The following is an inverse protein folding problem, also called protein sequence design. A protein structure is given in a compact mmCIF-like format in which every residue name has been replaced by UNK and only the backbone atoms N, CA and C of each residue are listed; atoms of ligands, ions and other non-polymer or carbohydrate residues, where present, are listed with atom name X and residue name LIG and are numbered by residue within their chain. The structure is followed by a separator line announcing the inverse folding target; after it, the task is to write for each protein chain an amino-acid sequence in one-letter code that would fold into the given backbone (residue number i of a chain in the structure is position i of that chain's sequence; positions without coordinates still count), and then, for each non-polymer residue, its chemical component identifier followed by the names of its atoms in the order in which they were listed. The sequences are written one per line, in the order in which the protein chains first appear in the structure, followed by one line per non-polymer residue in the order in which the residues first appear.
data_IF_644420080162
#
_entry.id   IF_644420080162
#
_cell.length_a   1.000
_cell.length_b   1.000
_cell.length_c   1.000
_cell.angle_alpha   90.00
_cell.angle_beta   90.00
_cell.angle_gamma   90.00
#
_symmetry.space_group_name_H-M   'P 1'
#
loop_
_entity.id
_entity.type
_entity.pdbx_description
1 polymer ?
#
# COMPACT_ATOMS: atom_id res chain seq x y z
N UNK A 1 4.99 10.12 -5.07
CA UNK A 1 5.03 10.85 -5.91
C UNK A 1 6.28 10.95 -6.43
N UNK A 2 7.30 10.20 -5.82
CA UNK A 2 9.15 11.11 -5.54
C UNK A 2 9.98 9.99 -6.19
N UNK A 3 9.06 8.94 -6.96
CA UNK A 3 9.85 8.24 -8.10
C UNK A 3 9.60 8.36 -9.67
N UNK A 4 8.96 9.25 -9.59
CA UNK A 4 8.96 10.27 -11.04
C UNK A 4 9.90 10.55 -11.27
N UNK A 5 10.70 10.63 -12.49
CA UNK A 5 11.46 10.93 -13.27
C UNK A 5 11.18 12.28 -14.05
N UNK A 6 10.26 12.51 -15.00
CA UNK A 6 9.33 12.79 -15.92
C UNK A 6 8.15 13.20 -16.26
N UNK A 7 7.73 14.25 -16.47
CA UNK A 7 5.85 13.88 -17.63
C UNK A 7 6.35 14.46 -18.53
N UNK A 8 5.48 14.11 -19.37
CA UNK A 8 4.92 14.86 -21.10
C UNK A 8 3.59 15.58 -20.19
N UNK A 9 3.53 16.86 -20.32
CA UNK A 9 2.46 17.97 -20.38
C UNK A 9 1.80 18.15 -21.14
N UNK A 10 0.13 18.02 -21.89
CA UNK A 10 0.03 19.10 -22.78
C UNK A 10 -0.68 19.92 -22.34
N UNK A 11 -0.39 21.57 -22.66
CA UNK A 11 -0.78 22.79 -21.58
C UNK A 11 -1.70 23.66 -22.49
N UNK A 12 -2.37 24.04 -22.12
CA UNK A 12 -3.77 24.66 -22.31
C UNK A 12 -4.00 25.52 -23.31
N UNK A 13 -2.43 25.84 -24.01
CA UNK A 13 -2.40 26.02 -25.23
C UNK A 13 -1.86 25.10 -26.84
N UNK A 14 -2.40 24.11 -26.02
CA UNK A 14 -2.22 22.64 -26.91
C UNK A 14 -0.76 22.32 -27.15
N UNK A 15 0.46 23.28 -26.62
CA UNK A 15 1.87 22.49 -26.52
C UNK A 15 1.88 20.95 -25.84
N UNK A 16 2.94 20.38 -26.34
CA UNK A 16 3.61 19.16 -25.85
C UNK A 16 5.16 19.68 -25.05
N UNK A 17 5.16 19.57 -23.57
CA UNK A 17 6.14 20.10 -22.70
C UNK A 17 6.67 19.22 -21.92
N UNK A 18 8.12 19.19 -21.86
CA UNK A 18 8.52 17.71 -20.55
C UNK A 18 8.69 18.59 -19.13
N UNK A 19 8.31 17.73 -18.46
CA UNK A 19 8.59 18.26 -17.35
C UNK A 19 9.17 17.32 -16.39
N UNK A 20 10.94 18.06 -16.41
CA UNK A 20 11.60 17.05 -15.33
C UNK A 20 12.57 17.72 -14.28
N UNK A 21 13.65 17.25 -13.54
CA UNK A 21 13.81 18.15 -12.55
C UNK A 21 15.08 18.78 -13.63
N UNK A 22 15.38 18.94 -14.42
CA UNK A 22 16.33 19.93 -15.14
C UNK A 22 15.38 20.93 -16.42
N UNK A 23 14.45 20.44 -16.76
CA UNK A 23 13.20 21.47 -17.79
C UNK A 23 12.17 21.13 -16.88
N UNK A 24 11.54 22.88 -17.23
CA UNK A 24 10.41 23.58 -16.90
C UNK A 24 10.12 22.53 -14.93
N UNK A 25 11.27 22.86 -14.28
CA UNK A 25 11.15 22.53 -13.38
C UNK A 25 10.03 22.69 -11.87
N UNK A 26 9.52 24.15 -12.31
CA UNK A 26 8.41 24.46 -11.95
C UNK A 26 6.93 23.67 -12.00
N UNK A 27 7.11 23.19 -13.37
CA UNK A 27 5.78 22.49 -13.59
C UNK A 27 6.27 21.12 -13.05
N UNK A 28 7.29 20.41 -13.14
CA UNK A 28 7.41 19.20 -12.76
C UNK A 28 7.42 19.37 -10.46
N UNK A 29 7.84 20.18 -10.43
CA UNK A 29 7.60 20.19 -8.60
C UNK A 29 5.82 20.09 -8.44
N UNK A 30 5.41 21.40 -9.08
CA UNK A 30 3.98 21.52 -9.15
C UNK A 30 3.36 19.71 -9.21
N UNK A 31 3.24 19.20 -10.19
CA UNK A 31 2.53 17.98 -10.89
C UNK A 31 2.82 16.76 -9.85
N UNK A 32 3.99 17.18 -8.88
CA UNK A 32 4.32 15.92 -7.78
C UNK A 32 3.55 16.19 -6.57
N UNK A 33 2.93 17.15 -6.53
CA UNK A 33 1.52 17.35 -5.38
C UNK A 33 0.43 18.25 -5.46
N UNK A 34 -0.03 19.46 -6.69
CA UNK A 34 -0.73 19.67 -6.76
C UNK A 34 -1.46 19.64 -7.74
N UNK A 35 -1.48 18.33 -8.47
CA UNK A 35 -2.62 17.78 -9.04
C UNK A 35 -2.54 18.00 -10.39
N UNK A 36 -3.78 17.91 -11.29
CA UNK A 36 -3.52 18.49 -12.83
C UNK A 36 -4.13 19.95 -13.04
N UNK A 37 -3.57 21.07 -12.55
CA UNK A 37 -3.73 21.85 -13.12
C UNK A 37 -3.76 22.87 -13.16
N UNK A 38 -2.19 22.16 -14.03
CA UNK A 38 -1.44 22.74 -14.88
C UNK A 38 -1.37 22.33 -16.43
N UNK A 39 -2.23 20.87 -16.81
CA UNK A 39 -2.17 20.53 -17.69
C UNK A 39 -2.71 19.02 -17.90
N UNK A 40 -3.05 18.42 -18.80
CA UNK A 40 -3.00 16.96 -18.79
C UNK A 40 -1.43 16.32 -19.10
N UNK A 41 -1.45 15.51 -17.95
CA UNK A 41 0.02 14.78 -18.72
C UNK A 41 -0.83 13.54 -18.74
N UNK A 42 -0.55 13.31 -20.17
CA UNK A 42 0.09 12.10 -20.62
C UNK A 42 0.94 10.70 -20.95
N UNK A 43 2.00 11.17 -20.26
CA UNK A 43 2.84 10.13 -20.36
C UNK A 43 3.36 10.35 -18.67
N UNK A 44 4.02 9.46 -17.84
CA UNK A 44 4.96 9.61 -16.72
C UNK A 44 6.06 8.32 -16.78
N UNK A 45 6.99 8.85 -16.83
CA UNK A 45 7.97 8.04 -16.61
C UNK A 45 8.61 8.06 -14.57
N UNK A 46 8.73 6.73 -14.64
CA UNK A 46 8.83 6.33 -13.21
C UNK A 46 10.21 5.03 -12.67
N UNK A 47 11.23 5.74 -11.75
CA UNK A 47 12.00 4.58 -11.51
C UNK A 47 11.27 3.67 -10.42
N UNK A 48 11.53 2.58 -11.22
CA UNK A 48 10.98 1.24 -10.53
C UNK A 48 11.95 0.61 -10.04
N UNK A 49 11.48 -0.07 -9.10
CA UNK A 49 12.25 -1.24 -8.05
C UNK A 49 12.22 -2.32 -7.92
N UNK A 50 12.73 -3.66 -7.80
CA UNK A 50 12.87 -4.70 -7.66
C UNK A 50 11.89 -5.19 -6.69
N UNK A 51 10.93 -5.74 -6.81
CA UNK A 51 10.17 -6.18 -5.81
C UNK A 51 10.25 -7.37 -6.16
N UNK A 52 10.58 -8.55 -4.53
CA UNK A 52 10.91 -9.54 -4.45
C UNK A 52 8.97 -10.18 -3.37
N UNK A 53 9.66 -11.29 -2.41
CA UNK A 53 8.75 -11.51 -1.75
C UNK A 53 8.81 -10.36 -0.27
N UNK A 54 7.58 -10.32 -0.07
CA UNK A 54 6.75 -10.18 1.12
C UNK A 54 6.74 -10.54 1.98
N UNK A 55 6.59 -9.91 3.76
CA UNK A 55 5.73 -10.67 4.50
C UNK A 55 4.35 -9.43 4.88
N UNK A 56 3.32 -10.53 5.04
CA UNK A 56 1.95 -9.68 5.36
C UNK A 56 1.11 -10.53 5.29
N UNK A 57 0.07 -10.15 5.85
CA UNK A 57 -1.66 -10.77 6.10
C UNK A 57 -2.41 -10.05 6.74
N UNK A 58 -3.60 -10.91 7.44
CA UNK A 58 -4.75 -9.91 8.17
C UNK A 58 -4.47 -10.32 9.79
N UNK A 59 -4.66 -9.78 10.88
CA UNK A 59 -4.98 -10.49 11.85
C UNK A 59 -6.80 -10.02 11.78
N UNK A 60 -7.44 -10.81 12.36
CA UNK A 60 -8.77 -10.65 12.95
C UNK A 60 -8.89 -10.30 14.84
N UNK A 61 -9.07 -9.30 15.04
CA UNK A 61 -8.76 -9.22 16.22
C UNK A 61 -10.70 -8.82 16.76
N UNK A 62 -11.09 -9.26 17.73
CA UNK A 62 -12.46 -8.91 18.46
C UNK A 62 -12.45 -7.50 19.15
N UNK A 63 -13.28 -6.89 19.13
CA UNK A 63 -13.10 -5.13 19.36
C UNK A 63 -13.62 -5.32 21.07
N UNK A 64 -14.00 -6.13 22.01
CA UNK A 64 -13.81 -6.32 23.08
C UNK A 64 -11.93 -5.55 23.32
N UNK A 65 -11.07 -6.17 22.66
CA UNK A 65 -10.09 -5.39 23.20
C UNK A 65 -9.54 -4.62 22.18
N UNK A 66 -10.10 -3.11 22.17
CA UNK A 66 -10.39 -2.03 20.87
C UNK A 66 -9.32 -0.86 21.66
N UNK A 67 -9.33 -1.22 23.36
CA UNK A 67 -8.14 -0.17 23.97
C UNK A 67 -7.20 -1.04 23.37
N UNK A 68 -6.03 -2.20 23.26
CA UNK A 68 -5.38 -2.67 23.38
C UNK A 68 -4.77 -2.74 22.06
N UNK A 69 -5.75 -2.63 20.60
CA UNK A 69 -5.15 -2.02 19.49
C UNK A 69 -4.91 -0.72 18.78
N UNK A 70 -5.92 -0.31 19.95
CA UNK A 70 -5.77 1.36 19.87
C UNK A 70 -4.29 1.57 20.17
N UNK A 71 -4.01 1.29 21.61
CA UNK A 71 -2.66 1.57 22.56
C UNK A 71 -1.59 0.87 20.81
N UNK A 72 -1.43 -0.32 20.49
CA UNK A 72 -0.93 -0.59 19.63
C UNK A 72 -0.40 -0.23 18.00
N UNK A 73 -1.11 0.45 17.70
CA UNK A 73 -1.51 1.42 16.72
C UNK A 73 -1.03 2.60 17.07
N UNK A 74 -0.92 3.39 18.33
CA UNK A 74 -0.19 4.60 18.50
C UNK A 74 1.24 3.95 18.89
N UNK A 75 1.53 3.13 19.64
CA UNK A 75 2.76 2.65 19.79
C UNK A 75 3.82 2.61 18.36
N UNK A 76 2.92 1.80 17.88
CA UNK A 76 3.54 1.72 16.44
C UNK A 76 3.87 3.05 15.45
N UNK A 77 2.84 3.85 15.29
CA UNK A 77 3.12 5.14 14.88
C UNK A 77 4.19 6.18 15.50
N UNK A 78 4.35 5.69 16.66
CA UNK A 78 5.19 6.67 17.70
C UNK A 78 6.68 6.28 17.46
N UNK A 79 6.72 5.04 17.91
CA UNK A 79 7.77 4.61 18.26
C UNK A 79 8.55 3.40 16.95
N UNK A 80 8.31 3.52 16.09
CA UNK A 80 8.82 2.25 15.16
C UNK A 80 8.74 3.22 13.87
N UNK A 81 10.26 2.83 13.87
CA UNK A 81 11.47 3.85 13.15
C UNK A 81 11.62 3.33 11.62
N UNK A 82 11.41 1.63 11.36
CA UNK A 82 11.81 1.34 9.93
C UNK A 82 10.72 1.54 9.48
N UNK A 83 11.15 1.98 7.88
CA UNK A 83 10.15 2.76 6.52
C UNK A 83 9.27 1.72 6.12
N UNK A 84 10.44 0.36 6.49
CA UNK A 84 9.40 -1.25 5.45
C UNK A 84 8.53 -1.34 6.14
N UNK A 85 7.92 -1.36 7.57
CA UNK A 85 6.34 -1.91 8.28
C UNK A 85 5.29 -0.74 8.10
N UNK A 86 4.46 -1.64 7.99
CA UNK A 86 3.04 -0.54 7.40
C UNK A 86 2.04 -1.69 8.48
N UNK A 87 0.77 -0.63 8.61
CA UNK A 87 -0.58 -1.37 8.91
C UNK A 87 -1.24 -0.45 8.33
N UNK A 88 -2.72 -1.32 8.05
CA UNK A 88 -3.78 -0.89 7.96
C UNK A 88 -4.74 -1.56 9.52
N UNK A 89 -5.37 -0.75 10.43
CA UNK A 89 -6.09 -0.84 11.00
C UNK A 89 -7.63 -0.24 11.10
N UNK A 90 -8.74 -1.30 10.85
CA UNK A 90 -10.17 -0.73 10.39
C UNK A 90 -11.06 -1.70 11.42
N UNK A 91 -11.65 -0.97 12.04
CA UNK A 91 -13.02 -1.54 12.96
C UNK A 91 -13.98 -2.01 11.86
N UNK A 92 -14.82 -2.83 11.77
CA UNK A 92 -15.52 -3.48 11.25
C UNK A 92 -16.91 -3.94 11.76
N UNK A 93 -17.80 -2.97 11.69
CA UNK A 93 -19.50 -3.07 12.50
C UNK A 93 -20.52 -3.18 11.61
N UNK A 94 -20.99 -4.92 11.81
CA UNK A 94 -21.71 -5.34 10.96
C UNK A 94 -22.85 -5.80 11.36
N UNK A 95 -23.47 -6.66 10.39
CA UNK A 95 -25.01 -7.32 11.12
C UNK A 95 -25.33 -7.25 12.40
N UNK A 96 -26.30 -5.98 12.41
CA UNK A 96 -27.21 -5.40 13.83
C UNK A 96 -26.02 -5.57 15.16
N UNK A 97 -25.22 -5.13 14.94
CA UNK A 97 -23.95 -4.93 16.34
C UNK A 97 -23.48 -6.55 16.21
N UNK A 98 -23.73 -7.76 15.88
CA UNK A 98 -23.32 -9.10 15.68
C UNK A 98 -22.03 -9.11 15.37
N UNK A 99 -21.61 -8.59 14.41
CA UNK A 99 -20.45 -8.19 13.78
C UNK A 99 -19.49 -7.15 14.13
N UNK A 100 -18.42 -6.88 15.11
CA UNK A 100 -17.76 -6.06 15.74
C UNK A 100 -15.81 -6.54 15.83
N UNK A 101 -15.23 -6.89 15.13
CA UNK A 101 -14.30 -6.54 15.12
C UNK A 101 -13.21 -5.60 14.70
N UNK A 102 -12.05 -5.76 14.57
CA UNK A 102 -10.80 -5.57 14.10
C UNK A 102 -10.13 -5.80 13.51
N UNK A 103 -9.91 -5.93 12.01
CA UNK A 103 -9.15 -6.11 11.08
C UNK A 103 -7.61 -5.32 10.77
N UNK A 104 -6.73 -5.65 10.87
CA UNK A 104 -5.46 -5.17 10.75
C UNK A 104 -5.04 -6.15 9.98
N UNK A 105 -4.04 -4.90 8.65
CA UNK A 105 -3.83 -5.21 7.47
C UNK A 105 -1.94 -4.92 8.26
N UNK A 106 -1.45 -6.16 8.08
CA UNK A 106 -0.16 -6.07 8.58
C UNK A 106 0.77 -6.48 7.12
N UNK A 107 2.14 -5.42 7.05
CA UNK A 107 2.99 -5.52 5.50
C UNK A 107 4.55 -4.99 6.04
N UNK A 108 4.94 -5.94 5.66
CA UNK A 108 6.54 -5.78 5.68
C UNK A 108 7.52 -5.69 4.39
N UNK A 109 8.30 -4.67 3.56
CA UNK A 109 9.15 -4.90 2.97
C UNK A 109 10.17 -5.75 3.18
N UNK A 110 9.87 -7.19 2.69
CA UNK A 110 10.95 -7.52 2.77
C UNK A 110 10.07 -9.29 3.57
N UNK A 111 11.14 -10.55 3.25
CA UNK A 111 10.79 -11.84 3.51
C UNK A 111 10.53 -12.27 4.61
N UNK A 112 11.26 -12.14 5.74
CA UNK A 112 10.95 -11.70 6.72
C UNK A 112 10.70 -10.07 7.59
N UNK A 113 9.61 -10.05 8.41
CA UNK A 113 9.73 -9.14 9.47
C UNK A 113 10.83 -9.61 10.78
N UNK A 114 11.48 -8.36 11.38
CA UNK A 114 12.50 -8.59 12.23
C UNK A 114 11.64 -8.93 13.21
N UNK A 115 11.74 -9.65 14.18
CA UNK A 115 11.43 -9.95 15.42
C UNK A 115 10.77 -8.69 16.54
N UNK A 116 9.94 -9.02 16.78
CA UNK A 116 9.27 -7.96 17.92
C UNK A 116 8.42 -6.76 16.53
N UNK A 117 8.67 -6.63 16.04
CA UNK A 117 7.84 -5.77 14.40
C UNK A 117 6.36 -5.58 14.69
N UNK A 118 5.66 -6.51 15.22
CA UNK A 118 4.30 -6.86 15.20
C UNK A 118 3.63 -7.65 16.20
N UNK A 119 5.04 -7.72 17.55
CA UNK A 119 4.00 -8.51 18.64
C UNK A 119 3.12 -7.84 19.61
N UNK A 120 3.04 -6.06 19.27
CA UNK A 120 2.11 -5.75 19.79
C UNK A 120 0.98 -5.52 19.51
N UNK A 121 0.87 -6.83 18.20
CA UNK A 121 -0.66 -6.88 17.68
C UNK A 121 -0.75 -8.54 17.72
N UNK A 122 0.21 -8.64 17.40
CA UNK A 122 0.23 -10.19 17.76
C UNK A 122 -0.40 -11.26 18.93
N UNK A 123 0.61 -10.29 20.17
CA UNK A 123 0.52 -11.10 21.23
C UNK A 123 -0.76 -10.45 21.99
N UNK A 124 -1.76 -9.59 21.31
CA UNK A 124 -2.97 -9.04 22.13
C UNK A 124 -3.82 -10.23 21.70
N UNK A 125 -3.58 -11.92 20.77
CA UNK A 125 -4.48 -12.85 20.67
C UNK A 125 -5.57 -12.79 19.92
N UNK A 126 -5.29 -12.27 18.21
CA UNK A 126 -6.32 -12.59 17.60
C UNK A 126 -6.97 -14.17 17.36
N UNK A 127 -8.02 -13.46 16.88
CA UNK A 127 -8.74 -15.06 16.42
C UNK A 127 -8.35 -15.74 14.96
N UNK A 128 -7.77 -14.64 14.20
CA UNK A 128 -7.44 -15.27 13.16
C UNK A 128 -6.38 -14.49 12.96
N UNK A 129 -4.75 -15.34 12.26
CA UNK A 129 -3.66 -14.97 11.75
C UNK A 129 -3.16 -15.47 10.53
N UNK A 130 -3.46 -14.36 9.20
CA UNK A 130 -2.64 -15.26 7.99
C UNK A 130 -1.43 -14.75 7.55
N UNK A 131 -0.88 -13.82 8.67
CA UNK A 131 0.61 -13.17 8.04
C UNK A 131 1.23 -14.60 7.34
N UNK A 132 1.94 -14.57 6.83
CA UNK A 132 3.12 -14.93 5.68
C UNK A 132 3.97 -14.77 5.18
N UNK A 133 4.84 -15.12 4.66
CA UNK A 133 5.91 -14.52 3.47
C UNK A 133 5.17 -14.75 2.46
N UNK A 134 4.87 -14.60 1.33
CA UNK A 134 4.43 -14.17 -0.29
C UNK A 134 4.65 -13.73 -1.32
N UNK A 135 4.40 -13.72 -2.63
CA UNK A 135 5.10 -12.40 -3.41
C UNK A 135 3.86 -11.45 -3.20
N UNK A 136 4.65 -10.28 -3.53
CA UNK A 136 3.76 -9.21 -3.28
C UNK A 136 2.57 -8.88 -4.10
N UNK A 137 2.41 -9.69 -5.36
CA UNK A 137 1.23 -9.91 -6.14
C UNK A 137 -0.12 -10.46 -5.74
N UNK A 138 0.92 -11.92 -4.66
CA UNK A 138 -0.46 -12.30 -4.01
C UNK A 138 -1.15 -11.87 -3.06
N UNK A 139 0.09 -10.66 -2.27
CA UNK A 139 -0.48 -9.47 -0.95
C UNK A 139 -1.62 -9.10 -1.46
N UNK A 140 -1.59 -8.55 -2.40
CA UNK A 140 -2.00 -6.94 -2.95
C UNK A 140 -3.57 -7.59 -3.66
N UNK A 141 -3.74 -8.72 -4.25
CA UNK A 141 -4.62 -9.47 -5.18
C UNK A 141 -5.97 -9.29 -3.97
N UNK A 142 -7.39 -9.32 -5.05
CA UNK A 142 -8.57 -9.65 -4.33
C UNK A 142 -8.38 -10.98 -4.90
N UNK A 143 -8.39 -12.44 -4.75
CA UNK A 143 -8.45 -14.12 -5.37
C UNK A 143 -9.48 -13.66 -7.04
N UNK A 144 -10.55 -12.55 -6.66
CA UNK A 144 -11.17 -12.58 -7.82
C UNK A 144 -10.52 -12.41 -9.61
N UNK A 145 -9.73 -11.35 -9.37
CA UNK A 145 -8.69 -11.21 -10.38
C UNK A 145 -7.82 -11.91 -10.93
N UNK A 146 -7.43 -13.48 -10.25
CA UNK A 146 -6.48 -13.83 -10.81
C UNK A 146 -6.79 -14.76 -11.27
N UNK A 147 -8.21 -15.01 -11.47
CA UNK A 147 -8.75 -16.26 -12.70
C UNK A 147 -8.95 -15.43 -13.70
N UNK A 148 -8.87 -13.76 -14.06
CA UNK A 148 -8.75 -13.53 -15.04
C UNK A 148 -7.98 -13.48 -16.46
N UNK A 149 -6.16 -13.08 -15.61
CA UNK A 149 -5.10 -12.93 -16.12
C UNK A 149 -4.68 -14.55 -16.46
N UNK A 150 -5.38 -15.64 -15.56
CA UNK A 150 -4.74 -17.05 -16.19
C UNK A 150 -5.08 -17.63 -17.50
N UNK A 151 -6.66 -17.22 -18.19
CA UNK A 151 -7.78 -17.64 -18.88
C UNK A 151 -7.13 -16.52 -20.57
N UNK A 152 -5.86 -15.46 -19.95
CA UNK A 152 -5.80 -15.18 -21.80
C UNK A 152 -4.54 -15.06 -22.26
N UNK A 153 -3.51 -15.76 -21.21
CA UNK A 153 -2.22 -16.21 -21.33
C UNK A 153 -2.21 -17.72 -22.12
N UNK A 154 -3.15 -18.32 -22.45
CA UNK A 154 -3.32 -19.75 -23.09
C UNK A 154 -3.98 -19.37 -24.19
N UNK A 155 -3.89 -18.39 -25.43
CA UNK A 155 -4.95 -18.37 -26.42
C UNK A 155 -3.43 -17.77 -27.56
N UNK A 156 -2.00 -17.79 -27.25
CA UNK A 156 -1.11 -17.20 -27.60
C UNK A 156 0.29 -17.58 -28.25
N UNK A 157 -0.27 -18.83 -29.01
CA UNK A 157 1.17 -19.62 -29.75
C UNK A 157 0.21 -20.26 -31.03
#
# INVERSE_FOLDING_TARGET
MNTVVEFDVVLANGDIVKASNCQNTDLFNVLRGGGNAYGIVTTYTLKTHKIGKVWGGNLTISADKSNEVLAAVRDFTEYYPDDKAAIIATRNIGIENQLDIWLIFLFYDGETAPAGTFDNFTNIGPILNTAKTQSYFGFGECPRCTRYHRQHSRHGS
#
